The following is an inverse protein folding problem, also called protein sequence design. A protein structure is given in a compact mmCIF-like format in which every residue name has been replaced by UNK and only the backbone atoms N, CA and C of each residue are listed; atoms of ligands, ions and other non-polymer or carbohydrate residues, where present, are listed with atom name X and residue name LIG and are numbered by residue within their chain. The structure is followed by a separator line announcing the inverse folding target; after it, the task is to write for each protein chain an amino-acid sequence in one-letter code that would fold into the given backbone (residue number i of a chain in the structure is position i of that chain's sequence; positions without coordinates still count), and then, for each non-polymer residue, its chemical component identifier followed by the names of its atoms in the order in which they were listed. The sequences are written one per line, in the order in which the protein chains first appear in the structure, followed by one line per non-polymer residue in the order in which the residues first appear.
data_IF_584099300971
#
_entry.id   IF_584099300971
#
_cell.length_a   1.000
_cell.length_b   1.000
_cell.length_c   1.000
_cell.angle_alpha   90.00
_cell.angle_beta   90.00
_cell.angle_gamma   90.00
#
_symmetry.space_group_name_H-M   'P 1'
#
loop_
_entity.id
_entity.type
_entity.pdbx_description
1 polymer ?
#
# COMPACT_ATOMS: atom_id res chain seq x y z
N UNK A 1 66.61 -29.55 -0.32
CA UNK A 1 67.48 -29.08 1.28
C UNK A 1 66.41 -28.17 1.73
N UNK A 2 66.47 -28.44 3.02
CA UNK A 2 65.27 -27.83 3.75
C UNK A 2 65.13 -26.15 4.28
N UNK A 3 63.95 -25.71 3.63
CA UNK A 3 63.04 -24.84 4.64
C UNK A 3 63.78 -23.89 5.78
N UNK A 4 63.03 -22.54 5.84
CA UNK A 4 63.09 -21.82 7.05
C UNK A 4 63.22 -20.35 6.65
N UNK A 5 62.01 -19.36 6.62
CA UNK A 5 61.55 -18.85 7.65
C UNK A 5 61.65 -17.58 7.67
N UNK A 6 60.57 -16.98 7.19
CA UNK A 6 60.69 -15.25 8.00
C UNK A 6 59.75 -13.83 7.34
N UNK A 7 58.27 -14.24 7.56
CA UNK A 7 57.64 -13.53 8.61
C UNK A 7 57.71 -12.20 8.51
N UNK A 8 56.95 -11.46 8.08
CA UNK A 8 56.77 -9.79 8.59
C UNK A 8 55.57 -8.93 7.57
N UNK A 9 54.34 -9.46 8.16
CA UNK A 9 53.69 -8.62 8.33
C UNK A 9 53.44 -6.84 7.93
N UNK A 10 52.40 -6.82 7.03
CA UNK A 10 51.73 -5.49 6.79
C UNK A 10 50.02 -5.78 5.91
N UNK A 11 49.24 -6.32 6.77
CA UNK A 11 47.77 -5.22 7.40
C UNK A 11 47.85 -3.91 6.22
N UNK A 12 46.75 -4.18 5.76
CA UNK A 12 46.05 -2.90 4.82
C UNK A 12 45.52 -3.08 3.95
N UNK A 13 44.07 -4.00 3.95
CA UNK A 13 42.39 -3.17 3.84
C UNK A 13 41.89 -2.44 2.58
N UNK A 14 41.31 -3.36 2.14
CA UNK A 14 40.27 -2.28 1.27
C UNK A 14 39.37 -3.60 0.35
N UNK A 15 38.83 -4.91 1.16
CA UNK A 15 37.91 -5.64 0.65
C UNK A 15 36.60 -5.02 0.13
N UNK A 16 36.75 -3.96 -1.17
CA UNK A 16 35.12 -4.08 -1.41
C UNK A 16 34.10 -5.05 -0.99
N UNK A 17 33.39 -4.52 -0.31
CA UNK A 17 32.05 -5.50 0.24
C UNK A 17 31.18 -5.49 -1.41
N UNK A 18 31.30 -6.28 -1.40
CA UNK A 18 29.91 -6.79 -2.64
C UNK A 18 28.56 -6.59 -2.04
N UNK A 19 27.89 -5.15 -2.31
CA UNK A 19 26.50 -5.10 -2.05
C UNK A 19 26.20 -5.91 -3.24
N UNK A 20 25.75 -7.51 -2.85
CA UNK A 20 25.10 -8.18 -3.43
C UNK A 20 23.30 -7.91 -2.59
N UNK A 21 22.34 -7.12 -2.98
CA UNK A 21 21.32 -7.04 -2.12
C UNK A 21 20.15 -6.88 -3.04
N UNK A 22 20.12 -7.87 -4.21
CA UNK A 22 19.08 -8.28 -4.75
C UNK A 22 18.32 -9.41 -3.35
N UNK A 23 17.75 -9.09 -2.67
CA UNK A 23 16.80 -9.63 -2.20
C UNK A 23 15.54 -9.90 -3.64
N UNK A 24 15.71 -11.27 -3.68
CA UNK A 24 14.56 -11.18 -4.68
C UNK A 24 13.98 -11.97 -3.30
N UNK A 25 13.07 -10.96 -2.91
CA UNK A 25 11.89 -11.52 -1.45
C UNK A 25 10.83 -12.28 -2.62
N UNK A 26 10.44 -13.48 -1.94
CA UNK A 26 10.25 -14.98 -2.73
C UNK A 26 8.79 -13.99 -2.30
N UNK A 27 7.91 -14.50 -3.70
CA UNK A 27 6.51 -13.91 -3.76
C UNK A 27 5.96 -14.54 -2.19
N UNK A 28 5.15 -13.25 -0.99
CA UNK A 28 5.26 -14.22 -0.37
C UNK A 28 3.94 -15.57 -0.42
N UNK A 29 4.32 -16.48 0.45
CA UNK A 29 3.61 -17.72 -0.42
C UNK A 29 2.11 -17.28 0.38
N UNK A 30 0.77 -17.28 -0.35
CA UNK A 30 -0.51 -17.35 0.10
C UNK A 30 -0.81 -18.55 0.77
N UNK A 31 -1.18 -18.27 2.59
CA UNK A 31 -1.70 -19.33 2.87
C UNK A 31 -2.81 -19.73 2.58
N UNK A 32 -3.57 -21.38 2.14
CA UNK A 32 -4.49 -21.45 1.80
C UNK A 32 -5.78 -21.14 2.53
N UNK A 33 -6.94 -20.80 2.31
CA UNK A 33 -8.02 -21.08 3.26
C UNK A 33 -7.62 -22.22 4.04
N UNK A 34 -8.74 -22.10 5.28
CA UNK A 34 -8.70 -22.93 6.22
C UNK A 34 -9.96 -22.31 7.25
N UNK A 35 -9.82 -23.97 7.51
CA UNK A 35 -12.00 -23.06 8.23
C UNK A 35 -11.59 -24.80 9.77
N UNK A 36 -11.75 -23.74 10.99
CA UNK A 36 -12.35 -24.75 11.81
C UNK A 36 -13.50 -24.57 12.61
N UNK A 37 -14.08 -25.27 13.14
CA UNK A 37 -15.54 -25.30 13.47
C UNK A 37 -15.54 -26.15 15.33
N UNK A 38 -15.81 -25.43 16.26
CA UNK A 38 -16.20 -26.18 17.49
C UNK A 38 -17.54 -26.10 17.89
N UNK A 39 -18.37 -26.59 18.97
CA UNK A 39 -19.48 -26.84 19.66
C UNK A 39 -19.24 -25.99 20.44
N UNK A 40 -20.00 -25.05 21.10
CA UNK A 40 -20.10 -23.55 21.85
C UNK A 40 -21.77 -23.95 22.51
N UNK A 41 -21.39 -23.98 24.29
CA UNK A 41 -22.45 -24.19 24.81
C UNK A 41 -22.67 -22.69 25.11
N UNK A 42 -23.88 -22.55 25.15
CA UNK A 42 -24.93 -20.80 25.37
C UNK A 42 -24.12 -20.83 27.04
N UNK A 43 -24.18 -21.99 27.51
CA UNK A 43 -24.04 -21.88 29.41
C UNK A 43 -22.87 -21.36 30.05
N UNK A 44 -22.07 -22.53 28.76
CA UNK A 44 -20.14 -22.45 29.65
C UNK A 44 -19.40 -21.39 28.47
N UNK A 45 -20.03 -21.28 27.23
CA UNK A 45 -19.50 -20.51 26.33
C UNK A 45 -18.15 -21.68 25.48
N UNK A 46 -17.05 -20.82 24.78
CA UNK A 46 -16.04 -21.87 24.01
C UNK A 46 -15.38 -21.00 23.38
N UNK A 47 -14.30 -21.44 22.31
CA UNK A 47 -13.42 -20.88 21.94
C UNK A 47 -13.02 -21.90 20.53
N UNK A 48 -12.52 -21.17 19.40
CA UNK A 48 -12.22 -21.72 17.88
C UNK A 48 -11.43 -20.77 17.92
N UNK A 49 -10.12 -21.97 16.79
CA UNK A 49 -8.68 -21.71 17.02
C UNK A 49 -8.46 -21.99 15.43
N UNK A 50 -7.64 -21.16 14.77
CA UNK A 50 -6.97 -21.52 13.63
C UNK A 50 -5.12 -22.07 13.86
N UNK A 51 -4.67 -22.47 12.82
CA UNK A 51 -3.07 -23.26 12.86
C UNK A 51 -2.55 -21.53 13.15
N UNK A 52 -3.06 -20.22 11.94
CA UNK A 52 -2.12 -19.14 12.15
C UNK A 52 -2.59 -18.47 12.90
N UNK A 53 -3.27 -18.46 14.23
CA UNK A 53 -3.06 -17.87 15.15
C UNK A 53 -4.53 -17.43 15.37
N UNK A 54 -5.23 -16.85 14.31
CA UNK A 54 -6.62 -16.43 14.57
C UNK A 54 -7.21 -17.89 15.78
N UNK A 55 -8.22 -16.37 15.95
CA UNK A 55 -8.79 -17.26 16.84
C UNK A 55 -10.32 -16.26 17.93
N UNK A 56 -11.53 -17.23 18.05
CA UNK A 56 -12.80 -16.65 18.37
C UNK A 56 -12.99 -17.09 19.92
N UNK A 57 -13.33 -16.44 20.97
CA UNK A 57 -13.47 -16.98 22.00
C UNK A 57 -14.90 -16.28 22.90
N UNK A 58 -15.81 -17.26 22.85
CA UNK A 58 -17.39 -16.58 22.63
C UNK A 58 -17.63 -16.84 24.50
N UNK A 59 -17.86 -16.11 25.08
CA UNK A 59 -17.71 -16.14 26.86
C UNK A 59 -19.17 -16.65 27.76
N UNK A 60 -18.99 -17.77 28.43
CA UNK A 60 -20.57 -17.75 29.29
C UNK A 60 -21.94 -16.64 28.93
N UNK A 61 -22.71 -17.57 28.54
CA UNK A 61 -23.74 -16.57 28.53
C UNK A 61 -24.10 -15.44 27.09
N UNK A 62 -23.07 -15.49 25.77
CA UNK A 62 -23.16 -14.59 24.69
C UNK A 62 -23.91 -15.34 23.82
N UNK A 63 -24.15 -16.67 23.82
CA UNK A 63 -25.23 -16.99 22.93
C UNK A 63 -26.74 -17.52 23.62
N UNK A 64 -27.47 -16.73 22.47
CA UNK A 64 -29.31 -17.32 22.84
C UNK A 64 -29.43 -18.38 23.07
N UNK A 65 -28.37 -19.88 22.48
CA UNK A 65 -28.56 -21.50 22.45
C UNK A 65 -27.26 -21.66 22.09
N UNK A 66 -27.12 -23.27 22.19
CA UNK A 66 -25.95 -24.38 22.20
C UNK A 66 -25.42 -23.77 20.48
N UNK A 67 -24.42 -23.90 20.13
CA UNK A 67 -24.15 -23.80 17.98
C UNK A 67 -23.23 -24.34 17.75
N UNK A 68 -22.67 -24.93 16.75
CA UNK A 68 -21.68 -25.01 15.98
C UNK A 68 -21.03 -23.72 15.43
N UNK A 69 -19.89 -23.07 16.62
CA UNK A 69 -19.49 -21.77 15.82
C UNK A 69 -18.32 -22.12 14.84
N UNK A 70 -18.09 -21.49 13.94
CA UNK A 70 -16.90 -22.05 13.15
C UNK A 70 -16.41 -20.41 12.89
N UNK A 71 -15.06 -20.38 12.44
CA UNK A 71 -14.03 -19.42 12.42
C UNK A 71 -13.37 -20.24 11.00
N UNK A 72 -13.15 -19.02 10.00
CA UNK A 72 -12.80 -19.27 8.50
C UNK A 72 -11.68 -18.43 7.72
N UNK A 73 -10.65 -18.50 8.00
CA UNK A 73 -9.96 -18.00 6.85
C UNK A 73 -10.27 -18.05 5.74
N UNK A 74 -11.20 -17.28 5.11
CA UNK A 74 -11.80 -16.75 3.63
C UNK A 74 -10.36 -16.68 2.80
N UNK A 75 -9.60 -16.21 2.52
CA UNK A 75 -8.39 -15.45 1.74
C UNK A 75 -7.46 -14.73 1.86
N UNK A 76 -6.13 -14.96 1.51
CA UNK A 76 -5.53 -14.17 2.05
C UNK A 76 -4.94 -13.45 0.47
N UNK A 77 -5.66 -13.67 -0.51
CA UNK A 77 -4.89 -13.34 -1.79
C UNK A 77 -5.72 -11.56 -2.44
N UNK A 78 -5.63 -11.04 -1.02
CA UNK A 78 -6.01 -9.58 -0.94
C UNK A 78 -7.37 -9.38 -2.14
N UNK A 79 -8.61 -9.77 -1.32
CA UNK A 79 -9.44 -9.25 -2.09
C UNK A 79 -10.14 -8.26 -1.37
N UNK A 80 -9.82 -7.90 -0.18
CA UNK A 80 -9.79 -6.44 0.15
C UNK A 80 -7.94 -6.25 0.13
N UNK A 81 -7.43 -5.58 -1.37
CA UNK A 81 -6.44 -5.46 -1.35
C UNK A 81 -6.00 -3.53 -1.03
N UNK A 82 -6.92 -3.22 -0.21
CA UNK A 82 -6.51 -1.90 0.39
C UNK A 82 -5.53 -1.71 1.02
N UNK A 83 -4.26 -1.00 1.00
CA UNK A 83 -3.05 -0.94 1.65
C UNK A 83 -3.38 -0.89 3.48
N UNK A 84 -4.69 -0.57 3.48
CA UNK A 84 -5.04 -0.76 4.84
C UNK A 84 -4.77 -1.66 5.49
N UNK A 85 -5.17 -2.93 5.06
CA UNK A 85 -5.77 -4.45 5.04
C UNK A 85 -4.57 -5.06 5.95
N UNK A 86 -4.24 -5.36 6.96
CA UNK A 86 -3.00 -6.38 6.86
C UNK A 86 -3.78 -7.68 7.34
N UNK A 87 -2.73 -8.71 6.55
CA UNK A 87 -3.50 -9.74 6.52
C UNK A 87 -4.33 -10.48 5.72
N UNK A 88 -5.71 -11.92 6.27
CA UNK A 88 -6.23 -12.30 5.38
C UNK A 88 -7.98 -11.79 6.13
N UNK A 89 -8.77 -12.36 4.77
CA UNK A 89 -10.10 -12.22 5.42
C UNK A 89 -10.49 -12.66 6.65
N UNK A 90 -11.20 -12.98 7.48
CA UNK A 90 -12.06 -14.33 7.95
C UNK A 90 -13.28 -13.90 8.10
N UNK A 91 -13.66 -15.28 8.22
CA UNK A 91 -15.44 -14.86 8.89
C UNK A 91 -15.80 -15.75 10.05
N UNK A 92 -16.71 -15.53 10.84
CA UNK A 92 -16.66 -15.97 11.81
C UNK A 92 -18.83 -16.26 11.13
N UNK A 93 -19.14 -17.65 11.79
CA UNK A 93 -20.32 -17.88 11.35
C UNK A 93 -21.11 -18.96 12.42
N UNK A 94 -22.22 -18.74 13.10
CA UNK A 94 -22.36 -19.73 13.52
C UNK A 94 -23.97 -20.73 12.95
N UNK A 95 -24.20 -22.07 13.24
CA UNK A 95 -24.81 -23.31 12.75
C UNK A 95 -25.92 -23.63 13.70
N UNK A 96 -26.78 -23.70 13.36
CA UNK A 96 -27.84 -24.22 14.81
C UNK A 96 -29.47 -22.66 15.13
N UNK A 97 -28.77 -21.62 14.41
CA UNK A 97 -29.77 -20.47 14.99
C UNK A 97 -29.27 -19.83 15.85
N UNK A 98 -28.55 -19.91 16.79
CA UNK A 98 -28.00 -19.30 17.67
C UNK A 98 -27.65 -17.39 17.67
N UNK A 99 -27.86 -16.73 18.41
CA UNK A 99 -28.13 -15.32 18.20
C UNK A 99 -26.83 -14.68 19.65
N UNK A 100 -26.22 -13.84 19.00
CA UNK A 100 -25.30 -13.45 20.17
C UNK A 100 -26.35 -12.23 21.19
N UNK A 101 -26.49 -12.29 22.30
CA UNK A 101 -26.47 -11.21 23.49
C UNK A 101 -25.79 -10.60 23.82
N UNK A 102 -24.61 -11.36 24.01
CA UNK A 102 -22.91 -10.81 24.52
C UNK A 102 -22.25 -10.19 23.27
N UNK A 103 -21.40 -10.33 23.67
CA UNK A 103 -19.74 -10.04 22.68
C UNK A 103 -18.76 -11.47 22.60
N UNK A 104 -18.48 -11.67 21.36
CA UNK A 104 -17.05 -12.63 21.87
C UNK A 104 -15.91 -11.74 20.86
N UNK A 105 -14.87 -12.42 21.85
CA UNK A 105 -13.65 -11.58 21.40
C UNK A 105 -13.42 -12.42 20.29
N UNK A 106 -12.32 -11.24 19.08
CA UNK A 106 -11.83 -12.19 17.86
C UNK A 106 -10.56 -11.73 18.08
N UNK A 107 -9.28 -12.38 17.61
CA UNK A 107 -7.79 -12.60 17.90
C UNK A 107 -7.82 -13.03 16.24
N UNK A 108 -6.88 -11.65 15.68
CA UNK A 108 -6.46 -11.91 14.22
C UNK A 108 -4.57 -11.91 14.52
N UNK A 109 -4.14 -12.94 13.57
CA UNK A 109 -2.03 -12.75 13.87
C UNK A 109 -2.05 -11.44 12.90
N UNK A 110 -1.24 -11.18 13.66
CA UNK A 110 -0.50 -9.73 13.75
C UNK A 110 0.51 -10.32 12.03
N UNK A 111 0.74 -9.21 10.83
CA UNK A 111 0.93 -9.65 9.15
C UNK A 111 2.80 -9.63 10.08
N UNK A 112 3.28 -10.79 10.11
CA UNK A 112 4.64 -10.90 10.33
C UNK A 112 5.46 -9.82 10.53
N UNK A 113 5.32 -8.99 10.79
CA UNK A 113 5.79 -7.47 10.89
C UNK A 113 7.24 -7.59 12.37
N UNK A 114 8.56 -8.03 12.39
CA UNK A 114 9.30 -8.14 13.43
C UNK A 114 9.08 -6.63 14.60
N UNK A 115 8.11 -5.64 13.87
CA UNK A 115 8.42 -4.19 14.20
C UNK A 115 7.71 -4.18 15.31
N UNK A 116 8.38 -3.28 16.73
CA UNK A 116 8.28 -3.50 17.92
C UNK A 116 7.12 -2.49 18.39
N UNK A 117 6.54 -1.65 17.55
CA UNK A 117 5.63 -0.26 18.14
C UNK A 117 4.10 -0.54 18.32
N UNK A 118 3.67 -0.33 19.09
CA UNK A 118 1.82 0.08 19.17
C UNK A 118 1.79 0.84 17.59
N UNK A 119 1.00 0.83 16.61
CA UNK A 119 0.84 1.82 15.88
C UNK A 119 -0.90 1.96 16.39
N UNK A 120 -0.86 3.42 17.00
CA UNK A 120 -2.56 3.80 17.43
C UNK A 120 -3.81 3.61 17.07
N UNK A 121 -3.58 3.77 15.46
CA UNK A 121 -4.03 3.72 14.24
C UNK A 121 -4.49 2.02 13.67
N UNK A 122 -3.94 1.18 14.38
CA UNK A 122 -4.23 -0.18 14.22
C UNK A 122 -5.51 -0.50 14.33
N UNK A 123 -6.44 -1.36 13.78
CA UNK A 123 -7.96 -1.60 14.29
C UNK A 123 -7.66 -2.70 13.82
N UNK A 124 -9.14 -3.73 13.99
CA UNK A 124 -9.89 -4.49 13.53
C UNK A 124 -11.10 -4.22 12.76
N UNK A 125 -10.92 -4.18 11.83
CA UNK A 125 -12.24 -4.11 10.94
C UNK A 125 -13.46 -4.93 10.79
N UNK A 126 -14.29 -4.46 11.20
CA UNK A 126 -15.35 -5.39 10.98
C UNK A 126 -16.71 -5.10 10.01
N UNK A 127 -17.31 -5.93 9.25
CA UNK A 127 -18.39 -5.45 7.82
C UNK A 127 -19.72 -5.72 8.46
N UNK A 128 -19.78 -3.80 8.22
CA UNK A 128 -21.19 -4.03 8.67
C UNK A 128 -22.46 -3.95 7.43
N UNK A 129 -23.57 -3.25 6.79
CA UNK A 129 -24.77 -3.32 6.29
C UNK A 129 -23.83 -1.79 4.89
N UNK A 130 -22.95 -1.49 5.51
CA UNK A 130 -22.79 0.28 5.75
C UNK A 130 -21.34 0.11 4.89
N UNK A 131 -20.57 -0.45 5.54
CA UNK A 131 -19.01 -1.25 4.76
C UNK A 131 -17.91 -1.69 5.99
N UNK A 132 -16.81 -1.32 5.97
CA UNK A 132 -16.23 -2.02 7.50
C UNK A 132 -15.76 -0.98 7.95
N UNK A 133 -15.52 -1.35 9.36
CA UNK A 133 -15.49 -0.27 9.96
C UNK A 133 -14.71 -1.11 11.54
N UNK A 134 -13.83 0.34 12.26
CA UNK A 134 -12.91 -0.30 13.80
C UNK A 134 -13.73 -0.96 14.27
N UNK A 135 -13.51 -1.28 14.96
CA UNK A 135 -14.01 -2.00 16.25
C UNK A 135 -13.49 -1.06 17.16
N UNK A 136 -14.48 -0.60 17.98
CA UNK A 136 -13.76 0.39 19.26
C UNK A 136 -12.93 0.24 20.08
N UNK A 137 -12.98 -1.29 20.43
CA UNK A 137 -12.34 -1.92 21.50
C UNK A 137 -11.03 -2.18 20.69
N UNK A 138 -10.66 -2.27 19.90
CA UNK A 138 -9.14 -3.10 19.03
C UNK A 138 -8.11 -2.87 19.66
N UNK A 139 -7.70 -3.53 20.04
CA UNK A 139 -6.18 -3.57 20.37
C UNK A 139 -5.31 -4.14 20.08
N UNK A 140 -3.90 -3.96 19.62
CA UNK A 140 -2.73 -4.43 18.92
C UNK A 140 -2.27 -4.53 19.68
N UNK A 141 -1.05 -5.79 19.61
CA UNK A 141 -0.31 -6.17 20.87
C UNK A 141 0.49 -6.82 19.72
N UNK A 142 1.97 -7.85 20.73
CA UNK A 142 2.70 -8.20 19.92
C UNK A 142 1.94 -9.79 19.72
N UNK A 143 1.39 -10.00 18.81
CA UNK A 143 0.63 -11.17 18.37
C UNK A 143 -0.48 -11.20 17.40
N UNK A 144 -1.13 -10.00 17.36
CA UNK A 144 -2.10 -9.65 16.40
C UNK A 144 -2.96 -8.41 16.97
N UNK A 145 -4.05 -8.79 16.25
CA UNK A 145 -5.61 -7.80 16.58
C UNK A 145 -6.64 -8.29 17.38
N UNK A 146 -7.02 -7.71 18.63
CA UNK A 146 -7.68 -8.12 19.16
C UNK A 146 -8.90 -7.24 19.45
N UNK A 147 -10.18 -7.62 19.21
CA UNK A 147 -11.41 -6.67 19.51
C UNK A 147 -12.42 -7.53 20.00
N UNK A 148 -13.51 -6.60 20.34
CA UNK A 148 -14.98 -7.43 20.60
C UNK A 148 -16.20 -7.21 19.45
N UNK A 149 -16.89 -8.25 19.14
CA UNK A 149 -17.92 -8.58 18.40
C UNK A 149 -18.92 -8.86 18.86
N UNK A 150 -20.36 -8.08 18.40
CA UNK A 150 -21.51 -8.54 18.77
C UNK A 150 -22.43 -8.93 17.73
N UNK A 151 -21.53 -9.48 16.63
CA UNK A 151 -22.48 -10.10 15.72
C UNK A 151 -21.47 -10.69 14.64
N UNK A 152 -21.84 -12.30 14.38
CA UNK A 152 -21.25 -12.66 13.28
C UNK A 152 -20.77 -12.05 11.89
N UNK A 153 -20.12 -12.43 11.32
CA UNK A 153 -19.52 -11.31 10.73
C UNK A 153 -18.17 -11.82 9.95
N UNK A 154 -17.75 -10.77 8.87
CA UNK A 154 -16.42 -10.71 8.25
C UNK A 154 -15.69 -10.10 8.95
N UNK A 155 -14.31 -10.00 9.09
CA UNK A 155 -13.43 -9.40 9.97
C UNK A 155 -11.77 -9.13 9.26
N UNK A 156 -11.13 -8.23 9.19
CA UNK A 156 -10.10 -8.03 8.93
C UNK A 156 -8.91 -7.07 9.38
N UNK A 157 -7.30 -7.22 9.56
CA UNK A 157 -6.94 -6.40 10.45
C UNK A 157 -6.59 -5.25 9.67
N UNK A 158 -6.68 -3.86 10.13
CA UNK A 158 -6.19 -2.77 9.80
C UNK A 158 -4.70 -2.47 10.66
N UNK A 159 -3.46 -2.35 9.78
CA UNK A 159 -2.70 -1.92 10.61
C UNK A 159 -2.14 -1.24 9.40
N UNK A 160 -2.20 0.52 9.43
CA UNK A 160 -2.04 1.72 8.52
C UNK A 160 -0.26 1.31 8.06
N UNK A 161 0.29 1.53 7.20
CA UNK A 161 1.53 1.59 6.94
C UNK A 161 2.47 2.30 7.50
N UNK A 162 3.49 2.62 7.87
CA UNK A 162 4.03 3.94 8.56
C UNK A 162 4.08 4.98 7.48
N UNK A 163 3.81 6.16 8.45
CA UNK A 163 3.30 7.44 7.30
C UNK A 163 4.25 7.58 6.36
N UNK A 164 4.16 7.24 5.68
CA UNK A 164 5.35 8.02 4.08
C UNK A 164 5.38 6.84 2.93
N UNK A 165 4.58 5.77 3.03
CA UNK A 165 4.05 4.19 1.86
C UNK A 165 2.79 4.59 1.27
N UNK A 166 2.27 5.34 1.06
CA UNK A 166 0.93 4.89 0.45
C UNK A 166 0.85 3.90 -0.79
N UNK A 167 0.53 2.73 -0.40
CA UNK A 167 0.66 1.81 -1.58
C UNK A 167 -0.51 2.31 -2.71
N UNK A 168 0.32 2.28 -3.70
CA UNK A 168 -0.82 2.25 -5.13
C UNK A 168 -0.85 1.43 -5.66
N UNK A 169 -2.18 0.87 -5.01
CA UNK A 169 -3.36 -0.28 -5.89
C UNK A 169 -2.67 -0.66 -7.31
N UNK A 170 -2.57 0.05 -7.86
CA UNK A 170 -2.18 0.30 -9.55
C UNK A 170 -0.82 -0.15 -9.58
N UNK A 171 0.15 0.12 -8.76
CA UNK A 171 1.25 0.22 -9.07
C UNK A 171 1.93 -2.13 -8.87
N UNK A 172 1.15 -2.01 -7.64
CA UNK A 172 1.37 -3.66 -6.94
C UNK A 172 0.85 -4.97 -7.74
N UNK A 173 -0.05 -4.28 -8.67
CA UNK A 173 -0.50 -5.76 -10.01
C UNK A 173 0.58 -6.32 -10.58
N UNK A 174 0.47 -7.35 -10.92
CA UNK A 174 1.77 -7.63 -11.69
C UNK A 174 1.87 -7.36 -12.42
N UNK A 175 2.21 -6.54 -13.47
CA UNK A 175 2.63 -6.20 -14.90
C UNK A 175 3.34 -7.41 -15.70
N UNK A 176 2.50 -7.61 -17.13
CA UNK A 176 3.03 -8.29 -18.06
C UNK A 176 3.32 -7.29 -18.85
N UNK A 177 4.43 -7.18 -19.47
CA UNK A 177 5.09 -6.69 -20.37
C UNK A 177 4.56 -7.53 -21.79
N UNK A 178 4.00 -7.04 -22.78
CA UNK A 178 3.37 -7.45 -24.12
C UNK A 178 4.55 -6.93 -25.22
N UNK A 179 5.07 -5.92 -25.29
CA UNK A 179 5.71 -4.94 -26.25
C UNK A 179 4.60 -4.54 -26.71
N UNK A 180 5.59 -3.99 -28.00
CA UNK A 180 4.37 -3.09 -29.48
C UNK A 180 5.24 -2.10 -29.92
N UNK A 181 4.52 -1.34 -30.88
CA UNK A 181 4.88 -0.01 -31.66
C UNK A 181 4.90 0.94 -30.40
N UNK A 182 5.89 1.72 -30.09
CA UNK A 182 6.02 2.80 -28.91
C UNK A 182 5.77 3.68 -29.76
N UNK A 183 6.03 3.45 -31.25
CA UNK A 183 6.13 5.06 -32.14
C UNK A 183 4.47 5.96 -32.02
N UNK A 184 4.57 7.25 -32.16
CA UNK A 184 3.72 7.96 -31.71
C UNK A 184 3.33 9.16 -30.72
N UNK A 185 2.38 9.53 -30.55
CA UNK A 185 1.92 10.74 -30.20
C UNK A 185 1.27 10.26 -28.71
N UNK A 186 1.17 10.38 -27.58
CA UNK A 186 0.35 9.94 -26.30
C UNK A 186 0.04 10.85 -25.23
N UNK A 187 -1.16 10.43 -25.06
CA UNK A 187 -1.33 11.67 -23.51
C UNK A 187 -1.98 10.34 -22.72
N UNK A 188 -1.46 11.25 -21.28
CA UNK A 188 -1.69 10.44 -19.92
C UNK A 188 -2.98 10.64 -20.04
N UNK A 189 -3.90 9.09 -19.60
CA UNK A 189 -5.46 8.89 -19.18
C UNK A 189 -5.92 8.57 -18.13
N UNK A 190 -4.54 7.80 -17.52
CA UNK A 190 -4.63 7.24 -16.00
C UNK A 190 -3.11 6.86 -15.15
N UNK A 191 -2.50 7.40 -14.24
CA UNK A 191 -1.15 7.42 -13.68
C UNK A 191 -1.78 6.58 -12.84
N UNK A 192 -0.95 5.50 -11.62
CA UNK A 192 -0.35 5.01 -10.65
C UNK A 192 0.72 5.22 -9.88
N UNK A 193 1.01 5.75 -9.10
CA UNK A 193 2.44 5.93 -8.46
C UNK A 193 1.88 7.19 -7.19
N UNK A 194 3.34 7.17 -6.33
CA UNK A 194 3.46 8.10 -5.44
C UNK A 194 3.39 9.60 -6.23
N UNK A 195 3.08 10.47 -5.07
CA UNK A 195 3.07 11.68 -5.80
C UNK A 195 4.49 12.17 -6.00
N UNK A 196 6.04 11.85 -5.22
CA UNK A 196 6.89 12.04 -5.70
C UNK A 196 7.32 11.27 -6.73
N UNK A 197 6.86 9.79 -7.08
CA UNK A 197 6.92 8.97 -8.29
C UNK A 197 6.42 9.78 -9.62
N UNK A 198 5.37 10.38 -9.33
CA UNK A 198 4.97 11.13 -10.56
C UNK A 198 5.46 12.45 -10.75
N UNK A 199 4.90 13.13 -9.86
CA UNK A 199 5.64 14.21 -9.72
C UNK A 199 7.08 14.89 -9.60
N UNK A 200 8.16 14.21 -8.90
CA UNK A 200 9.50 14.81 -8.90
C UNK A 200 9.44 15.69 -7.24
N UNK A 201 8.65 15.83 -6.43
CA UNK A 201 8.43 16.50 -5.45
C UNK A 201 8.03 15.56 -4.57
N UNK A 202 8.70 15.69 -3.35
CA UNK A 202 9.06 15.02 -2.18
C UNK A 202 8.54 16.13 -1.09
N UNK A 203 7.79 15.84 -0.09
CA UNK A 203 7.77 17.28 1.27
C UNK A 203 8.24 16.47 2.59
N UNK A 204 9.21 16.87 3.20
CA UNK A 204 8.98 16.94 4.59
C UNK A 204 8.25 17.65 5.47
N UNK A 205 7.21 16.70 6.36
CA UNK A 205 6.36 16.60 7.18
C UNK A 205 5.74 18.80 7.33
N UNK A 206 4.46 18.84 6.89
CA UNK A 206 3.60 19.76 7.94
C UNK A 206 3.94 20.21 9.24
N UNK A 207 3.23 20.97 9.70
CA UNK A 207 3.12 21.20 11.26
C UNK A 207 2.68 19.75 12.15
N UNK A 208 2.94 19.88 12.85
CA UNK A 208 2.98 18.60 14.00
C UNK A 208 1.88 18.34 14.66
N UNK A 209 0.74 17.69 14.44
CA UNK A 209 -0.59 17.73 15.34
C UNK A 209 -1.38 16.12 15.48
N UNK A 210 -0.17 15.45 15.94
CA UNK A 210 0.01 14.29 16.46
C UNK A 210 -0.53 13.82 18.22
N UNK A 211 -0.95 15.39 18.15
CA UNK A 211 -1.66 15.31 19.61
C UNK A 211 -2.97 15.41 19.39
N UNK A 212 -3.64 15.62 18.65
CA UNK A 212 -5.10 15.79 18.30
C UNK A 212 -5.98 14.61 17.87
N UNK A 213 -5.31 13.62 18.09
CA UNK A 213 -6.08 12.24 17.55
C UNK A 213 -7.46 12.43 18.67
N UNK A 214 -8.84 11.66 17.92
CA UNK A 214 -8.78 10.99 16.37
C UNK A 214 -9.28 11.79 15.40
N UNK A 215 -9.43 13.41 15.56
CA UNK A 215 -10.26 13.53 14.24
C UNK A 215 -10.01 14.97 14.20
N UNK A 216 -8.96 15.56 15.14
CA UNK A 216 -8.32 16.52 15.39
C UNK A 216 -7.55 17.12 14.14
N UNK A 217 -6.92 16.56 13.72
CA UNK A 217 -5.86 17.21 12.28
C UNK A 217 -6.12 15.62 11.42
N UNK A 218 -6.56 15.93 10.05
CA UNK A 218 -6.38 15.39 9.05
C UNK A 218 -5.44 16.25 7.77
N UNK A 219 -4.59 15.24 7.08
CA UNK A 219 -4.04 16.28 6.11
C UNK A 219 -4.18 14.83 4.93
N UNK A 220 -4.44 15.19 3.55
CA UNK A 220 -4.28 14.69 2.59
C UNK A 220 -3.81 15.32 1.15
N UNK A 221 -3.04 14.61 0.62
CA UNK A 221 -2.89 15.63 -0.83
C UNK A 221 -3.15 14.45 -2.29
N UNK A 222 -4.00 15.08 -3.19
CA UNK A 222 -4.28 14.64 -4.53
C UNK A 222 -3.44 15.27 -5.53
N UNK A 223 -3.61 14.91 -6.83
CA UNK A 223 -2.70 15.50 -7.91
C UNK A 223 -3.19 15.36 -8.91
N UNK A 224 -3.27 16.15 -9.59
CA UNK A 224 -3.70 16.38 -11.29
C UNK A 224 -2.33 16.14 -12.01
N UNK A 225 -2.38 15.19 -13.24
CA UNK A 225 -1.25 14.99 -13.34
C UNK A 225 -1.69 14.73 -15.10
N UNK A 226 -1.07 15.04 -15.54
CA UNK A 226 -1.06 15.41 -17.23
C UNK A 226 0.22 15.29 -17.95
N UNK A 227 0.82 14.17 -18.72
CA UNK A 227 1.43 13.77 -19.84
C UNK A 227 1.49 13.41 -21.04
N UNK A 228 2.56 14.28 -21.78
CA UNK A 228 2.15 13.86 -23.36
C UNK A 228 3.88 13.28 -23.16
N UNK A 229 3.50 12.21 -24.20
CA UNK A 229 5.02 11.05 -24.43
C UNK A 229 4.68 10.92 -25.73
N UNK A 230 6.06 11.51 -26.48
CA UNK A 230 5.90 11.10 -28.13
C UNK A 230 7.43 10.48 -27.84
N UNK A 231 7.09 9.30 -28.77
CA UNK A 231 8.13 8.37 -29.38
C UNK A 231 8.30 8.80 -31.04
N UNK A 232 9.63 9.00 -31.31
CA UNK A 232 9.64 9.16 -32.92
C UNK A 232 10.13 7.83 -33.67
N UNK A 233 9.67 7.35 -34.76
CA UNK A 233 10.11 6.54 -35.69
C UNK A 233 11.21 7.04 -35.69
N UNK A 234 11.99 4.64 -36.08
CA UNK A 234 13.36 4.60 -36.08
C UNK A 234 13.42 4.95 -37.71
N UNK A 235 14.49 5.88 -37.85
CA UNK A 235 14.84 6.18 -39.24
C UNK A 235 15.73 5.38 -40.21
N UNK A 236 16.08 3.83 -39.35
CA UNK A 236 17.16 3.14 -39.72
C UNK A 236 17.22 2.17 -38.84
N UNK A 237 16.90 0.96 -39.43
CA UNK A 237 17.03 -0.38 -38.33
C UNK A 237 18.18 -0.41 -38.13
N UNK A 238 19.42 0.31 -38.79
CA UNK A 238 20.78 0.17 -38.05
C UNK A 238 20.82 0.94 -36.51
N UNK A 239 20.13 1.96 -36.67
CA UNK A 239 20.17 2.89 -35.20
C UNK A 239 20.21 2.40 -34.32
N UNK A 240 20.56 1.91 -33.24
CA UNK A 240 20.26 1.55 -31.96
C UNK A 240 19.34 2.24 -30.74
N UNK A 241 19.16 3.64 -31.75
CA UNK A 241 18.25 4.70 -30.47
C UNK A 241 17.20 4.87 -31.48
N UNK A 242 15.88 5.41 -30.28
CA UNK A 242 14.83 5.84 -30.97
C UNK A 242 14.40 6.59 -29.88
N UNK A 243 14.48 8.20 -30.38
CA UNK A 243 14.53 9.14 -29.73
C UNK A 243 13.01 9.51 -29.41
N UNK A 244 12.78 10.21 -28.08
CA UNK A 244 11.49 10.20 -27.43
C UNK A 244 11.58 11.78 -26.91
N UNK A 245 10.31 12.37 -26.49
CA UNK A 245 10.22 13.65 -25.80
C UNK A 245 8.97 13.43 -24.78
N UNK A 246 9.06 13.92 -24.05
CA UNK A 246 8.37 13.93 -22.61
C UNK A 246 8.10 15.16 -21.88
N UNK A 247 6.17 15.53 -22.04
CA UNK A 247 5.99 16.73 -21.40
C UNK A 247 5.33 17.10 -20.11
N UNK A 248 5.30 17.06 -19.05
CA UNK A 248 4.75 16.85 -18.19
C UNK A 248 4.25 17.74 -17.19
N UNK A 249 2.90 18.08 -17.07
CA UNK A 249 2.26 19.25 -15.96
C UNK A 249 1.71 18.48 -14.81
N UNK A 250 2.08 19.36 -13.76
CA UNK A 250 0.89 18.70 -12.64
C UNK A 250 0.67 19.71 -11.81
N UNK A 251 -0.35 19.21 -10.86
CA UNK A 251 -1.02 20.11 -9.70
C UNK A 251 -1.17 19.73 -8.81
N UNK A 252 -1.02 19.78 -7.44
CA UNK A 252 -0.74 18.88 -6.24
C UNK A 252 -1.66 19.91 -5.04
N UNK A 253 -2.71 19.20 -4.68
CA UNK A 253 -3.64 20.22 -4.10
C UNK A 253 -3.58 19.44 -2.49
N UNK A 254 -3.28 20.09 -1.67
CA UNK A 254 -3.09 19.69 0.14
C UNK A 254 -4.83 20.09 0.75
N UNK A 255 -5.33 18.95 1.25
CA UNK A 255 -6.71 18.85 1.71
C UNK A 255 -6.34 18.87 3.41
N UNK A 256 -6.88 20.07 4.12
CA UNK A 256 -6.55 19.76 5.78
C UNK A 256 -8.06 19.97 6.25
N UNK A 257 -8.18 19.03 7.20
CA UNK A 257 -9.17 19.37 8.20
C UNK A 257 -8.78 19.47 9.39
N UNK A 258 -9.03 20.42 10.43
CA UNK A 258 -8.60 20.84 11.73
C UNK A 258 -9.93 20.99 12.73
N UNK A 259 -9.84 20.42 13.57
CA UNK A 259 -11.02 20.88 14.59
C UNK A 259 -10.82 22.02 15.57
N UNK A 260 -11.80 22.84 15.89
CA UNK A 260 -11.38 24.05 17.12
C UNK A 260 -11.25 23.57 18.45
N UNK A 261 -10.97 22.21 18.61
CA UNK A 261 -10.06 22.01 20.19
C UNK A 261 -8.84 21.86 19.33
N UNK A 262 -8.51 20.99 18.79
CA UNK A 262 -7.50 21.12 17.62
C UNK A 262 -5.98 22.36 17.68
N UNK A 263 -7.17 23.60 16.61
CA UNK A 263 -6.86 24.89 16.59
C UNK A 263 -6.90 25.88 17.51
N UNK A 264 -7.59 25.30 18.96
CA UNK A 264 -7.29 26.10 19.82
C UNK A 264 -6.42 25.62 20.42
N UNK A 265 -5.54 24.27 20.38
CA UNK A 265 -4.33 23.79 21.14
C UNK A 265 -3.23 24.28 21.14
N UNK A 266 -3.05 24.63 19.51
CA UNK A 266 -1.88 24.58 18.94
C UNK A 266 -1.59 26.28 18.30
N UNK A 267 -2.65 27.31 18.72
CA UNK A 267 -2.92 28.84 18.81
C UNK A 267 -3.56 28.96 17.21
N UNK A 268 -3.69 28.07 16.43
CA UNK A 268 -4.65 28.50 15.25
C UNK A 268 -5.48 29.25 15.12
N UNK A 269 -5.56 29.71 13.54
CA UNK A 269 -7.20 29.86 13.56
C UNK A 269 -7.42 30.09 12.29
N UNK A 270 -8.63 29.57 11.81
CA UNK A 270 -9.03 29.17 10.18
C UNK A 270 -9.49 30.58 9.69
N UNK A 271 -8.23 30.59 8.88
CA UNK A 271 -8.39 32.00 7.96
C UNK A 271 -8.69 31.33 6.66
N UNK A 272 -9.42 32.41 5.25
CA UNK A 272 -9.07 32.16 4.21
C UNK A 272 -7.55 31.57 3.70
N UNK A 273 -7.44 30.83 2.77
CA UNK A 273 -8.94 30.31 2.21
C UNK A 273 -9.21 28.86 2.44
N UNK A 274 -9.27 28.63 3.81
CA UNK A 274 -10.22 27.70 4.98
C UNK A 274 -11.20 28.24 5.41
N UNK A 275 -12.38 27.00 4.86
CA UNK A 275 -13.78 27.52 5.84
C UNK A 275 -14.08 26.92 7.03
N UNK A 276 -14.27 27.61 8.26
CA UNK A 276 -14.72 26.91 9.34
C UNK A 276 -16.53 26.44 9.58
N UNK A 277 -16.87 25.14 9.32
CA UNK A 277 -17.75 24.12 9.28
C UNK A 277 -18.37 23.80 9.93
N UNK A 278 -19.35 23.67 10.76
CA UNK A 278 -19.57 23.06 12.16
C UNK A 278 -18.80 22.64 12.98
N UNK A 279 -17.47 23.95 13.44
CA UNK A 279 -16.30 23.72 14.18
C UNK A 279 -15.27 22.28 13.68
N UNK A 280 -15.11 22.78 12.31
CA UNK A 280 -14.17 21.57 11.95
C UNK A 280 -13.54 22.72 10.57
N UNK A 281 -12.56 23.26 10.80
CA UNK A 281 -11.96 24.15 9.28
C UNK A 281 -11.27 23.08 8.23
N UNK A 282 -12.24 23.32 7.05
CA UNK A 282 -11.66 22.76 5.73
C UNK A 282 -10.25 23.66 4.93
N UNK A 283 -9.72 22.98 4.59
CA UNK A 283 -8.58 23.84 3.77
C UNK A 283 -8.53 23.44 2.16
N UNK A 284 -8.33 23.33 1.21
CA UNK A 284 -7.80 23.14 0.01
C UNK A 284 -6.95 23.97 -0.56
N UNK A 285 -5.80 24.13 -0.70
CA UNK A 285 -4.91 24.54 -0.59
C UNK A 285 -4.16 23.91 -1.78
N UNK A 286 -3.68 24.88 -3.17
CA UNK A 286 -2.64 24.43 -4.16
C UNK A 286 -1.53 24.49 -3.34
N UNK A 287 -0.67 23.33 -3.34
CA UNK A 287 -0.07 23.27 -2.58
C UNK A 287 1.41 23.37 -3.38
N UNK A 288 1.67 22.53 -5.03
CA UNK A 288 2.80 23.03 -5.79
C UNK A 288 2.10 22.82 -7.32
N UNK A 289 2.62 23.04 -8.15
CA UNK A 289 2.32 23.56 -9.68
C UNK A 289 3.82 23.21 -10.04
N UNK A 290 4.23 22.50 -11.49
CA UNK A 290 5.16 22.38 -11.90
C UNK A 290 4.94 21.90 -13.32
N UNK A 291 5.48 22.21 -14.77
CA UNK A 291 5.83 22.04 -15.90
C UNK A 291 7.39 21.40 -16.00
N UNK A 292 7.58 20.06 -16.55
CA UNK A 292 8.80 20.02 -17.27
C UNK A 292 8.45 19.37 -18.56
N UNK A 293 9.52 19.96 -19.79
CA UNK A 293 9.71 19.27 -20.74
C UNK A 293 11.34 18.70 -20.62
N UNK A 294 11.47 17.67 -21.73
CA UNK A 294 12.83 16.87 -21.58
C UNK A 294 12.27 16.50 -22.75
N UNK A 295 13.89 15.04 -23.41
CA UNK A 295 13.44 14.25 -24.03
C UNK A 295 15.04 13.50 -23.99
N UNK A 296 15.30 12.16 -24.68
CA UNK A 296 16.37 11.53 -24.78
C UNK A 296 16.29 10.38 -25.63
N UNK A 297 17.17 9.35 -25.65
CA UNK A 297 17.38 8.24 -26.55
C UNK A 297 16.46 7.23 -25.78
N UNK A 298 16.10 6.12 -26.11
CA UNK A 298 15.51 5.10 -26.01
C UNK A 298 16.54 3.80 -26.67
N UNK A 299 17.25 3.12 -26.04
CA UNK A 299 18.45 2.16 -26.47
C UNK A 299 17.57 0.45 -26.40
N UNK A 300 17.65 0.09 -28.11
CA UNK A 300 17.44 -1.33 -28.51
C UNK A 300 18.00 -1.94 -28.03
N UNK A 301 18.10 -2.96 -27.18
CA UNK A 301 19.00 -3.90 -26.63
C UNK A 301 18.76 -5.09 -27.37
N UNK A 302 19.89 -6.00 -27.62
CA UNK A 302 20.13 -7.29 -28.29
C UNK A 302 18.58 -8.24 -28.73
N UNK A 303 17.66 -8.47 -27.41
CA UNK A 303 16.88 -9.11 -27.17
C UNK A 303 15.63 -8.60 -27.96
N UNK A 304 15.68 -7.15 -28.16
CA UNK A 304 14.38 -6.06 -28.57
C UNK A 304 13.69 -5.50 -27.55
N UNK A 305 14.49 -5.70 -26.11
CA UNK A 305 13.60 -4.64 -25.55
C UNK A 305 14.15 -3.06 -25.56
N UNK A 306 13.44 -2.56 -24.99
CA UNK A 306 14.09 -0.88 -24.63
C UNK A 306 14.41 -0.52 -23.54
N UNK A 307 15.44 0.27 -23.36
CA UNK A 307 16.28 0.84 -22.26
C UNK A 307 16.04 2.60 -22.46
N UNK A 308 16.18 2.90 -20.99
CA UNK A 308 16.39 4.43 -20.79
C UNK A 308 17.52 4.86 -21.15
N UNK A 309 18.75 4.07 -20.88
CA UNK A 309 20.28 3.98 -20.26
C UNK A 309 20.21 2.49 -20.56
N UNK A 310 21.97 2.34 -21.43
CA UNK A 310 22.39 0.81 -21.88
C UNK A 310 22.40 0.03 -20.79
N UNK A 311 22.59 0.63 -19.44
CA UNK A 311 23.14 -0.19 -18.32
C UNK A 311 21.84 -0.37 -17.28
N UNK A 312 20.62 0.25 -17.87
CA UNK A 312 19.24 0.23 -16.84
C UNK A 312 18.46 -0.83 -17.38
N UNK A 313 17.62 -0.98 -16.59
CA UNK A 313 16.77 -2.29 -16.40
C UNK A 313 15.39 -1.72 -17.76
N UNK A 314 15.13 -3.43 -18.46
CA UNK A 314 14.28 -2.94 -19.67
C UNK A 314 13.07 -2.29 -19.20
N UNK A 315 12.54 -1.37 -20.00
CA UNK A 315 11.13 -0.71 -19.83
C UNK A 315 10.19 -1.95 -20.42
N UNK A 316 9.34 -2.04 -18.82
CA UNK A 316 8.07 -2.97 -18.43
C UNK A 316 6.95 -2.29 -19.58
N UNK A 317 6.59 -2.59 -20.63
CA UNK A 317 5.39 -1.72 -20.87
C UNK A 317 4.71 -2.72 -22.00
N UNK A 318 3.15 -2.12 -22.46
CA UNK A 318 2.50 -2.91 -23.01
C UNK A 318 1.80 -2.34 -24.39
N UNK A 319 1.81 -2.50 -25.30
CA UNK A 319 0.53 -1.27 -26.88
C UNK A 319 -0.25 -2.45 -27.78
N UNK A 320 -1.62 -2.27 -26.93
CA UNK A 320 -2.44 -2.63 -27.55
C UNK A 320 -3.67 -1.64 -28.08
N UNK A 321 -3.11 -1.34 -29.33
CA UNK A 321 -3.47 -1.12 -30.57
C UNK A 321 -3.67 0.69 -30.20
N UNK A 322 -4.25 1.86 -29.72
CA UNK A 322 -3.94 3.17 -29.01
C UNK A 322 -3.90 3.06 -27.76
N UNK A 323 -3.78 1.91 -26.99
CA UNK A 323 -3.70 2.18 -26.10
C UNK A 323 -2.35 1.55 -25.72
N UNK A 324 -1.22 2.55 -24.25
CA UNK A 324 -0.09 1.30 -23.96
C UNK A 324 -0.18 1.94 -22.53
N UNK A 325 0.35 0.83 -21.97
CA UNK A 325 0.51 0.82 -20.67
C UNK A 325 2.30 0.86 -20.09
N UNK A 326 3.09 1.77 -19.41
CA UNK A 326 4.21 1.95 -18.95
C UNK A 326 4.20 1.87 -17.69
N UNK A 327 5.18 0.50 -17.26
CA UNK A 327 5.65 0.58 -16.03
C UNK A 327 6.75 1.09 -15.61
N UNK A 328 7.52 1.61 -14.78
CA UNK A 328 8.91 1.61 -14.31
C UNK A 328 9.14 1.65 -13.05
N UNK A 329 9.89 1.29 -12.30
CA UNK A 329 10.68 1.85 -11.05
C UNK A 329 12.22 2.35 -10.88
N UNK A 330 11.73 3.47 -10.56
CA UNK A 330 13.30 4.07 -10.46
C UNK A 330 13.65 4.57 -8.62
N UNK A 331 14.07 5.74 -8.12
CA UNK A 331 14.55 5.44 -6.71
C UNK A 331 13.35 6.72 -6.02
N UNK A 332 12.61 7.04 -6.76
CA UNK A 332 11.80 7.55 -6.03
C UNK A 332 10.19 6.69 -5.68
N UNK A 333 10.12 5.46 -6.45
CA UNK A 333 9.15 4.71 -6.28
C UNK A 333 8.88 3.65 -7.78
N UNK A 334 7.77 3.00 -7.65
CA UNK A 334 7.16 2.27 -8.85
C UNK A 334 5.79 3.45 -9.28
N UNK A 335 6.00 3.63 -10.14
CA UNK A 335 4.89 3.79 -11.37
C UNK A 335 4.20 3.73 -12.36
N UNK A 336 2.86 3.18 -12.81
CA UNK A 336 2.07 2.48 -14.23
C UNK A 336 1.45 3.86 -14.34
N UNK A 337 1.98 4.57 -15.70
CA UNK A 337 1.48 4.99 -16.50
C UNK A 337 0.25 4.21 -18.07
N UNK A 338 -0.89 4.57 -18.04
CA UNK A 338 -1.46 4.59 -19.35
C UNK A 338 -2.10 5.62 -20.31
N UNK A 339 -1.52 4.90 -21.48
CA UNK A 339 -1.51 6.65 -22.30
C UNK A 339 -2.49 6.28 -23.26
N UNK A 340 -3.40 7.06 -24.32
CA UNK A 340 -4.16 6.78 -25.23
C UNK A 340 -3.38 7.59 -26.71
N UNK A 341 -2.87 6.88 -27.78
CA UNK A 341 -2.53 7.64 -28.82
C UNK A 341 -3.50 9.04 -29.25
N UNK A 342 -2.30 9.63 -29.15
CA UNK A 342 -3.78 11.13 -30.18
C UNK A 342 -3.13 10.89 -31.55
N UNK A 343 -4.36 11.52 -32.14
CA UNK A 343 -4.84 11.47 -33.57
C UNK A 343 -4.25 12.43 -34.65
#
# INVERSE_FOLDING_TARGET
MRIILSMLLLSGFLGVVACDDTKDTPLKEVPPPAEQANWVTAAEGGSVALEDGARVDVPAGALTTDATVILERVTCDGYLRHPDFSGCLYAVRAEGGAALEGRYTLTLPGGGATQKESSPLACLLGRDTEGWRCQGDSAYSVGGLTASASRFNSFVGRVPAPSGLAPNLGTDYPFVSCGGDLTGDWETVMAFGTIESLAGVSWSGGEDFSDCGPFGFNQFHTLDFTERFTVNPRVDEQVQEVHYSAFRQHVIYEFTYLTESCMSLHGWSCSPPCRLESGICGCAIEKSMGEEGGGGSLYVQPDGSLTFDPESAPLEYCVMGDLMALKETNMLGTRLKVYRRRL
#
